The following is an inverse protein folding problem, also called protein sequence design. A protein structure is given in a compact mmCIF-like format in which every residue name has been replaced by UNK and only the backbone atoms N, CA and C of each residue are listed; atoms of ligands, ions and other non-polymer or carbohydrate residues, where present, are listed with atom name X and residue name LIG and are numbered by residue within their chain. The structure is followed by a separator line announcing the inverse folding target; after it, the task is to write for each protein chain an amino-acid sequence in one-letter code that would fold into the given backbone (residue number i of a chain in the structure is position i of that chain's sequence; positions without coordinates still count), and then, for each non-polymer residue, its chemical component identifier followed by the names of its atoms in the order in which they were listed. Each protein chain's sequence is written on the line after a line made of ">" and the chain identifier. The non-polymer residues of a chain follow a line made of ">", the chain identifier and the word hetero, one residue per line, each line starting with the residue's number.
data_IF_977585248148
#
_entry.id   IF_977585248148
#
_cell.length_a   1.000
_cell.length_b   1.000
_cell.length_c   1.000
_cell.angle_alpha   90.00
_cell.angle_beta   90.00
_cell.angle_gamma   90.00
#
_symmetry.space_group_name_H-M   'P 1'
#
loop_
_entity.id
_entity.type
_entity.pdbx_description
1 polymer ?
#
# COMPACT_ATOMS: atom_id res chain seq x y z
N UNK A 1 0.86 9.30 -14.35
CA UNK A 1 0.29 8.60 -15.55
C UNK A 1 -1.39 8.54 -15.40
N UNK A 2 -1.57 8.54 -14.53
CA UNK A 2 -3.20 8.28 -14.22
C UNK A 2 -3.96 9.95 -14.82
N UNK A 3 -3.71 11.03 -14.87
CA UNK A 3 -3.72 12.48 -15.13
C UNK A 3 -3.33 12.54 -16.87
N UNK A 4 -2.68 11.85 -17.00
CA UNK A 4 -2.12 11.71 -18.79
C UNK A 4 -2.87 10.58 -19.40
N UNK A 5 -3.89 9.57 -18.76
CA UNK A 5 -4.59 8.81 -19.37
C UNK A 5 -6.24 9.39 -19.18
N UNK A 6 -6.81 10.03 -18.81
CA UNK A 6 -7.55 10.99 -18.47
C UNK A 6 -8.23 11.77 -19.44
N UNK A 7 -6.71 12.34 -19.97
CA UNK A 7 -6.89 13.37 -21.56
C UNK A 7 -6.62 12.65 -22.58
N UNK A 8 -6.85 11.73 -22.60
CA UNK A 8 -6.95 10.18 -24.00
C UNK A 8 -7.95 10.21 -24.34
N UNK A 9 -8.79 10.09 -25.95
CA UNK A 9 -10.00 9.31 -25.89
C UNK A 9 -9.93 8.04 -26.55
N UNK A 10 -8.98 7.26 -26.92
CA UNK A 10 -8.72 5.44 -26.39
C UNK A 10 -7.44 5.55 -25.91
N UNK A 11 -7.32 4.26 -25.55
CA UNK A 11 -6.03 3.52 -25.04
C UNK A 11 -6.01 1.62 -25.05
N UNK A 12 -5.30 1.47 -25.82
CA UNK A 12 -4.83 0.14 -25.96
C UNK A 12 -4.05 -0.39 -24.77
N UNK A 13 -4.25 -1.86 -24.59
CA UNK A 13 -4.11 -2.44 -22.94
C UNK A 13 -2.00 -2.45 -23.64
N UNK A 14 -1.58 -2.41 -24.87
CA UNK A 14 0.01 -2.41 -26.01
C UNK A 14 0.30 -1.10 -25.26
N UNK A 15 -0.92 0.20 -24.94
CA UNK A 15 0.12 1.24 -25.01
C UNK A 15 1.13 1.19 -23.92
N UNK A 16 2.06 2.65 -24.07
CA UNK A 16 2.77 2.56 -23.07
C UNK A 16 2.03 3.44 -21.62
N UNK A 17 1.63 4.01 -21.65
CA UNK A 17 0.51 4.41 -20.38
C UNK A 17 -0.27 3.28 -19.94
N UNK A 18 -0.88 2.44 -20.39
CA UNK A 18 -1.51 1.49 -19.74
C UNK A 18 -0.45 0.48 -19.40
N UNK A 19 0.70 0.18 -20.15
CA UNK A 19 1.59 -0.92 -19.43
C UNK A 19 2.17 -0.42 -18.07
N UNK A 20 2.80 1.13 -17.80
CA UNK A 20 3.39 1.88 -16.98
C UNK A 20 2.26 1.81 -15.65
N UNK A 21 1.37 1.62 -15.96
CA UNK A 21 -0.07 1.97 -14.88
C UNK A 21 -0.30 0.56 -14.10
N UNK A 22 0.09 -0.76 -15.25
CA UNK A 22 -0.22 -1.88 -14.98
C UNK A 22 0.85 -2.30 -14.12
N UNK A 23 1.96 -2.12 -14.62
CA UNK A 23 3.29 -2.28 -13.77
C UNK A 23 3.14 -1.22 -11.89
N UNK A 24 3.13 0.19 -11.94
CA UNK A 24 2.84 0.89 -10.85
C UNK A 24 1.63 0.09 -10.02
N UNK A 25 0.66 -0.96 -10.55
CA UNK A 25 -0.04 -1.71 -9.67
C UNK A 25 0.00 -2.13 -9.02
N UNK A 26 1.21 -3.44 -9.86
CA UNK A 26 1.52 -4.49 -9.95
C UNK A 26 2.49 -4.29 -8.00
N UNK A 27 3.53 -3.12 -8.59
CA UNK A 27 4.31 -2.57 -7.42
C UNK A 27 3.50 -2.29 -6.13
N UNK A 28 2.24 -1.43 -6.18
CA UNK A 28 1.40 -1.23 -5.22
C UNK A 28 0.68 -2.11 -4.42
N UNK A 29 0.61 -3.67 -4.94
CA UNK A 29 0.21 -5.09 -4.71
C UNK A 29 1.30 -5.66 -3.74
N UNK A 30 2.31 -5.19 -4.48
CA UNK A 30 3.26 -5.79 -3.19
C UNK A 30 3.67 -4.86 -1.97
N UNK A 31 2.82 -3.83 -1.69
CA UNK A 31 2.55 -3.20 -0.59
C UNK A 31 2.42 -3.88 0.43
N UNK A 32 1.37 -5.02 0.14
CA UNK A 32 0.28 -5.27 1.41
C UNK A 32 1.60 -6.60 2.48
N UNK A 33 2.70 -6.88 1.30
CA UNK A 33 3.68 -7.35 2.28
C UNK A 33 4.16 -6.66 3.61
N UNK A 34 4.42 -5.61 3.09
CA UNK A 34 4.75 -4.51 4.00
C UNK A 34 3.77 -3.61 5.44
N UNK A 35 2.72 -3.92 4.90
CA UNK A 35 1.67 -3.72 5.63
C UNK A 35 1.63 -5.06 6.53
N UNK A 36 1.67 -5.83 6.20
CA UNK A 36 1.70 -7.05 6.81
C UNK A 36 2.52 -7.42 7.99
N UNK A 37 3.87 -6.77 7.66
CA UNK A 37 5.02 -6.94 8.48
C UNK A 37 4.74 -6.36 9.15
N UNK A 38 4.38 -4.90 9.46
CA UNK A 38 3.21 -3.82 10.77
C UNK A 38 2.96 -4.53 11.19
N UNK A 39 1.87 -4.99 10.86
CA UNK A 39 0.93 -5.64 11.49
C UNK A 39 0.87 -6.79 12.42
N UNK A 40 1.50 -7.84 11.91
CA UNK A 40 1.63 -8.95 12.26
C UNK A 40 3.14 -9.04 13.54
N UNK A 41 3.97 -8.06 13.07
CA UNK A 41 5.71 -8.36 13.93
C UNK A 41 5.49 -6.67 14.34
N UNK A 42 5.42 -5.56 14.13
CA UNK A 42 5.57 -4.20 14.63
C UNK A 42 4.60 -4.28 15.88
N UNK A 43 3.49 -4.13 15.46
CA UNK A 43 2.15 -3.99 16.24
C UNK A 43 1.58 -4.61 17.28
N UNK A 44 2.01 -6.12 17.24
CA UNK A 44 1.60 -6.61 18.66
C UNK A 44 2.93 -5.84 19.55
N UNK A 45 4.21 -5.81 19.15
CA UNK A 45 5.06 -5.26 19.77
C UNK A 45 4.18 -3.84 20.80
N UNK A 46 3.89 -3.28 19.62
CA UNK A 46 3.60 -1.39 20.22
C UNK A 46 2.10 -2.45 21.28
N UNK A 47 1.26 -3.26 20.56
CA UNK A 47 -0.03 -2.72 21.56
C UNK A 47 0.64 -3.60 22.91
N UNK A 48 1.36 -4.93 23.16
CA UNK A 48 1.83 -4.83 24.41
C UNK A 48 2.26 -3.97 25.60
N UNK A 49 2.77 -2.65 24.52
CA UNK A 49 3.33 -1.52 25.56
C UNK A 49 2.31 -0.59 25.95
N UNK A 50 1.02 -0.87 25.45
CA UNK A 50 -0.03 -0.20 25.72
C UNK A 50 -0.60 1.01 24.48
N UNK A 51 -0.30 0.87 23.53
CA UNK A 51 -0.15 1.33 22.26
C UNK A 51 -1.54 1.26 21.20
N UNK A 52 -2.70 0.32 21.61
CA UNK A 52 -2.85 -0.15 21.17
C UNK A 52 -3.94 0.56 20.12
N UNK A 53 -3.97 2.01 20.70
CA UNK A 53 -5.33 3.05 19.87
C UNK A 53 -4.70 3.27 18.74
N UNK A 54 -3.62 3.66 18.80
CA UNK A 54 -1.92 4.13 17.57
C UNK A 54 -2.65 2.99 16.70
N UNK A 55 -2.06 1.74 17.11
CA UNK A 55 -2.02 0.81 15.91
C UNK A 55 -3.23 0.78 15.67
N UNK A 56 -4.62 0.15 16.03
CA UNK A 56 -5.85 0.41 15.60
C UNK A 56 -6.14 1.38 14.59
N UNK A 57 -5.92 2.79 14.71
CA UNK A 57 -6.06 3.40 13.93
C UNK A 57 -4.98 3.65 12.91
N UNK A 58 -4.01 3.04 12.46
CA UNK A 58 -3.05 2.70 11.62
C UNK A 58 -3.56 1.42 10.77
N UNK A 59 -4.29 0.34 11.57
CA UNK A 59 -4.52 -0.66 10.83
C UNK A 59 -5.66 -0.25 9.82
N UNK A 60 -6.96 0.57 10.37
CA UNK A 60 -8.20 0.91 9.68
C UNK A 60 -7.70 1.63 8.45
N UNK A 61 -6.62 2.53 8.84
CA UNK A 61 -5.34 2.70 7.25
C UNK A 61 -5.03 1.88 6.55
N UNK A 62 -4.67 1.03 6.77
CA UNK A 62 -4.15 -0.53 6.13
C UNK A 62 -5.34 -0.78 5.11
N UNK A 63 -6.39 -1.42 6.48
CA UNK A 63 -7.61 -1.70 5.40
C UNK A 63 -8.28 -0.85 4.42
N UNK A 64 -8.30 0.61 4.68
CA UNK A 64 -8.75 1.39 3.15
C UNK A 64 -7.69 1.18 1.94
N UNK A 65 -6.27 1.55 2.47
CA UNK A 65 -5.14 1.10 1.40
C UNK A 65 -5.09 -0.37 0.56
N UNK A 66 -5.39 -1.10 1.66
CA UNK A 66 -5.76 -2.31 0.63
C UNK A 66 -6.69 -2.60 -0.38
N UNK A 67 -8.07 -2.12 0.00
CA UNK A 67 -9.36 -2.00 -0.51
C UNK A 67 -8.75 -1.07 -1.69
N UNK A 68 -8.31 -0.05 -1.97
CA UNK A 68 -7.77 0.41 -3.01
C UNK A 68 -7.02 0.04 -4.10
N UNK A 69 -6.22 -0.38 -3.27
CA UNK A 69 -5.18 -0.92 -4.36
C UNK A 69 -6.18 -2.32 -4.78
N UNK A 70 -6.91 -3.28 -4.23
CA UNK A 70 -7.37 -3.86 -4.65
C UNK A 70 -8.43 -3.59 -5.81
N UNK A 71 -9.12 -2.95 -5.57
CA UNK A 71 -9.81 -2.20 -7.06
C UNK A 71 -9.25 -1.68 -8.09
N UNK A 72 -8.21 -1.19 -8.03
CA UNK A 72 -7.31 -0.66 -9.06
C UNK A 72 -6.86 -1.90 -10.00
N UNK A 73 -6.48 -3.00 -8.79
CA UNK A 73 -5.66 -4.01 -9.46
C UNK A 73 -6.77 -5.17 -10.42
N UNK A 74 -8.05 -4.53 -9.96
CA UNK A 74 -9.78 -5.58 -10.51
C UNK A 74 -9.49 -4.53 -11.45
N UNK A 75 -9.62 -2.95 -11.82
CA UNK A 75 -9.96 -2.23 -12.73
C UNK A 75 -9.13 -2.50 -14.30
N UNK A 76 -7.61 -2.99 -13.73
CA UNK A 76 -6.41 -3.05 -14.85
C UNK A 76 -6.85 -4.76 -15.19
N UNK A 77 -7.06 -5.73 -14.53
CA UNK A 77 -7.34 -7.18 -14.69
C UNK A 77 -8.77 -6.75 -16.16
N UNK A 78 -9.53 -6.18 -15.46
CA UNK A 78 -10.97 -5.71 -16.62
C UNK A 78 -10.76 -5.18 -17.73
N UNK A 79 -9.84 -4.74 -18.00
CA UNK A 79 -9.85 -3.27 -18.74
C UNK A 79 -10.17 -3.81 -20.22
N UNK A 80 -9.88 -4.99 -20.74
CA UNK A 80 -10.36 -5.30 -22.35
C UNK A 80 -11.78 -5.29 -22.09
N UNK A 81 -12.36 -5.65 -20.91
CA UNK A 81 -13.61 -5.62 -21.41
C UNK A 81 -14.64 -4.31 -20.72
N UNK A 82 -14.24 -3.30 -20.38
CA UNK A 82 -14.43 -2.00 -19.67
C UNK A 82 -14.39 -1.02 -20.77
N UNK A 83 -15.80 -0.31 -20.74
CA UNK A 83 -16.01 0.29 -21.44
C UNK A 83 -14.44 1.93 -21.57
N UNK A 84 -13.89 3.00 -22.09
CA UNK A 84 -13.26 3.64 -21.92
C UNK A 84 -13.00 4.38 -20.77
N UNK A 85 -14.10 5.55 -20.89
CA UNK A 85 -14.81 6.60 -20.19
C UNK A 85 -15.16 5.73 -18.75
N UNK A 86 -15.57 4.82 -18.97
CA UNK A 86 -16.10 4.00 -17.58
C UNK A 86 -14.86 4.08 -16.74
N UNK A 87 -13.77 3.49 -17.46
CA UNK A 87 -12.52 3.30 -16.78
C UNK A 87 -11.81 3.91 -16.20
N UNK A 88 -11.63 5.86 -16.76
CA UNK A 88 -11.62 7.14 -16.89
C UNK A 88 -11.81 6.95 -15.62
N UNK A 89 -13.16 6.84 -15.38
CA UNK A 89 -13.78 7.79 -14.22
C UNK A 89 -13.36 6.95 -13.08
N UNK A 90 -13.49 5.51 -13.37
CA UNK A 90 -13.01 4.49 -12.20
C UNK A 90 -11.86 4.68 -11.74
N UNK A 91 -10.75 5.16 -12.87
CA UNK A 91 -9.26 5.14 -12.65
C UNK A 91 -8.80 6.53 -11.91
N UNK A 92 -9.93 8.18 -11.82
CA UNK A 92 -9.91 9.26 -11.00
C UNK A 92 -10.57 9.17 -10.01
N UNK A 93 -10.91 8.50 -9.65
CA UNK A 93 -12.11 8.35 -8.33
C UNK A 93 -11.18 7.72 -7.28
N UNK A 94 -10.34 5.96 -7.98
CA UNK A 94 -9.63 5.42 -7.40
C UNK A 94 -7.89 6.53 -7.00
N UNK A 95 -7.59 6.93 -8.24
CA UNK A 95 -6.62 8.05 -7.79
C UNK A 95 -6.84 9.26 -6.61
N UNK A 96 -7.45 9.76 -6.88
CA UNK A 96 -8.46 10.68 -5.86
C UNK A 96 -8.00 10.14 -4.67
N UNK A 97 -8.69 8.99 -3.95
CA UNK A 97 -8.30 8.47 -2.97
C UNK A 97 -7.01 7.53 -2.01
N UNK A 98 -6.65 6.86 -3.34
CA UNK A 98 -5.40 6.20 -2.93
C UNK A 98 -4.09 6.93 -2.75
N UNK A 99 -4.19 8.10 -3.55
CA UNK A 99 -2.87 8.92 -3.62
C UNK A 99 -2.86 9.79 -2.51
N UNK A 100 -3.62 10.36 -1.68
CA UNK A 100 -3.65 11.05 -0.59
C UNK A 100 -4.07 10.04 0.42
N UNK A 101 -4.59 8.71 0.46
CA UNK A 101 -4.60 8.04 1.50
C UNK A 101 -3.07 7.91 1.87
N UNK A 102 -2.22 6.75 1.23
CA UNK A 102 -0.80 6.47 0.94
C UNK A 102 -0.01 7.53 1.22
N UNK A 103 0.04 8.90 0.80
CA UNK A 103 0.60 10.35 1.34
C UNK A 103 1.09 10.48 2.85
N UNK A 104 -0.75 10.33 3.31
CA UNK A 104 -0.56 10.56 4.82
C UNK A 104 -0.20 9.32 5.85
N UNK A 105 -0.64 8.25 5.40
CA UNK A 105 -0.50 6.63 5.95
C UNK A 105 1.20 6.83 5.95
N UNK A 106 2.03 7.23 5.21
CA UNK A 106 3.83 7.58 4.83
C UNK A 106 3.74 8.55 5.72
N UNK A 107 3.15 9.44 5.84
CA UNK A 107 3.38 10.62 6.91
C UNK A 107 3.19 10.06 8.47
N UNK A 108 2.02 9.18 8.72
CA UNK A 108 2.02 9.00 9.91
C UNK A 108 2.93 7.85 10.05
N UNK A 109 3.50 7.07 9.88
CA UNK A 109 4.47 5.90 10.09
C UNK A 109 5.51 6.45 10.22
N UNK A 110 6.26 7.40 9.59
CA UNK A 110 7.58 8.34 9.72
C UNK A 110 7.80 8.89 10.98
N UNK A 111 6.59 9.79 11.20
CA UNK A 111 7.05 10.66 12.26
C UNK A 111 6.13 10.09 13.46
N UNK A 112 5.62 9.42 13.23
CA UNK A 112 4.50 8.86 14.93
C UNK A 112 4.73 7.50 15.04
N UNK A 113 4.49 6.23 14.15
CA UNK A 113 4.91 5.03 14.31
C UNK A 113 5.85 4.33 14.65
N UNK A 114 7.11 4.86 13.46
CA UNK A 114 8.21 4.20 13.41
C UNK A 114 9.20 4.82 14.70
N UNK A 115 9.41 6.51 14.74
CA UNK A 115 9.60 7.02 16.05
C UNK A 115 9.66 6.26 17.19
N UNK A 116 8.59 6.07 17.71
CA UNK A 116 7.42 5.49 18.75
C UNK A 116 7.91 3.76 18.51
N UNK A 117 7.93 3.40 17.51
CA UNK A 117 8.59 1.89 18.15
C UNK A 117 9.74 1.99 18.23
N UNK A 118 11.14 2.74 17.49
CA UNK A 118 12.46 3.03 18.39
C UNK A 118 12.43 3.47 19.41
N UNK A 119 11.79 3.83 20.13
CA UNK A 119 11.48 4.85 21.61
C UNK A 119 11.12 3.49 22.33
N UNK A 120 10.00 2.87 22.17
CA UNK A 120 9.43 2.04 22.92
C UNK A 120 10.29 0.31 23.12
N UNK A 121 10.48 -0.18 21.70
CA UNK A 121 11.72 -1.21 21.77
C UNK A 121 13.19 -1.14 21.44
N UNK A 122 13.43 -0.84 22.71
CA UNK A 122 14.92 -0.92 23.27
C UNK A 122 16.31 -2.20 23.34
N UNK A 123 15.38 -2.88 22.89
CA UNK A 123 16.09 -4.17 23.37
C UNK A 123 16.47 -4.90 22.13
N UNK A 124 17.56 -4.63 21.56
CA UNK A 124 18.14 -4.93 20.03
C UNK A 124 18.33 -6.80 19.70
N UNK A 125 17.61 -6.93 20.82
CA UNK A 125 17.84 -8.80 20.70
C UNK A 125 16.74 -9.21 20.02
N UNK A 126 15.28 -8.14 20.42
CA UNK A 126 14.08 -7.83 20.17
C UNK A 126 14.00 -7.43 18.67
N UNK A 127 14.67 -6.60 17.89
CA UNK A 127 14.69 -6.24 16.32
C UNK A 127 15.54 -7.15 15.46
N UNK A 128 16.35 -8.50 16.11
CA UNK A 128 16.69 -9.38 15.62
C UNK A 128 15.79 -10.07 15.40
N UNK A 129 14.99 -10.65 16.46
CA UNK A 129 13.78 -11.51 16.11
C UNK A 129 12.77 -10.68 14.75
N UNK A 130 12.27 -9.47 15.19
CA UNK A 130 11.79 -8.61 14.36
C UNK A 130 12.45 -8.72 12.71
N UNK A 131 13.32 -8.81 12.75
CA UNK A 131 14.14 -8.69 11.20
C UNK A 131 13.91 -9.96 10.88
N UNK A 132 14.28 -11.29 11.42
CA UNK A 132 13.90 -12.12 11.71
C UNK A 132 12.27 -13.23 11.07
N UNK A 133 11.40 -12.97 11.71
CA UNK A 133 9.95 -12.76 11.27
C UNK A 133 9.66 -11.61 9.61
N UNK A 134 10.36 -10.65 9.98
CA UNK A 134 9.91 -10.04 8.65
C UNK A 134 10.80 -10.57 7.71
N UNK A 135 11.35 -11.44 7.22
CA UNK A 135 12.50 -12.24 6.16
C UNK A 135 11.28 -13.31 6.20
N UNK A 136 10.17 -13.53 6.78
CA UNK A 136 9.48 -14.62 6.43
C UNK A 136 8.22 -14.11 5.41
N UNK A 137 7.89 -13.00 5.50
CA UNK A 137 6.87 -12.53 5.26
C UNK A 137 7.16 -11.26 3.88
N UNK A 138 8.35 -11.79 2.91
CA UNK A 138 8.56 -11.04 1.84
C UNK A 138 9.12 -9.64 2.25
N UNK A 139 9.64 -9.00 1.02
CA UNK A 139 9.70 -7.41 1.07
C UNK A 139 9.25 -6.20 -0.09
N UNK A 140 8.18 -5.79 -0.13
CA UNK A 140 7.92 -5.20 -0.92
C UNK A 140 8.71 -4.86 -2.00
N UNK A 141 8.67 -5.54 -3.30
CA UNK A 141 9.46 -5.00 -4.55
C UNK A 141 10.94 -5.89 -4.69
N UNK A 142 11.18 -6.54 -3.44
CA UNK A 142 12.22 -7.54 -3.24
C UNK A 142 11.77 -8.47 -2.91
N UNK A 143 11.83 -9.63 -3.93
CA UNK A 143 11.95 -11.33 -3.60
C UNK A 143 13.03 -11.36 -3.30
N UNK A 144 13.37 -12.30 -2.23
CA UNK A 144 14.60 -12.41 -1.88
C UNK A 144 15.12 -13.89 -2.15
#
# INVERSE_FOLDING_TARGET
>A
VSMHILTLNSLSDTSREFMRLSHITEHLNALEEHLDRENDVIFPMLKSRGWETLCRSVENEHIYIRTAIHDLTKLILVFRNTNFTVFKNQLNSLTKYLCPALKQHLFHEDQVLFPLALEMIVDPDIWEKVKTVCNEIDYCGIHL
#
